data_IF_957453887323
#
_entry.id   IF_957453887323
#
_cell.length_a   1.000
_cell.length_b   1.000
_cell.length_c   1.000
_cell.angle_alpha   90.00
_cell.angle_beta   90.00
_cell.angle_gamma   90.00
#
_symmetry.space_group_name_H-M   'P 1'
#
loop_
_entity.id
_entity.type
_entity.pdbx_description
1 polymer ?
#
# COMPACT_ATOMS: atom_id res chain seq x y z
N UNK A 1 -7.27 -14.48 9.53
CA UNK A 1 -6.83 -13.13 10.18
C UNK A 1 -6.03 -13.03 8.58
N UNK A 2 -6.68 -11.82 7.89
CA UNK A 2 -6.32 -11.56 6.83
C UNK A 2 -4.89 -10.28 7.28
N UNK A 3 -3.48 -10.61 6.81
CA UNK A 3 -2.26 -10.00 7.34
C UNK A 3 -2.91 -8.65 6.29
N UNK A 4 -2.03 -7.05 7.37
CA UNK A 4 -2.17 -5.72 6.84
C UNK A 4 -0.71 -5.73 6.21
N UNK A 5 -1.50 -5.62 5.06
CA UNK A 5 -0.19 -5.16 4.06
C UNK A 5 -0.59 -4.02 2.97
N UNK A 6 0.76 -3.40 2.41
CA UNK A 6 1.07 -2.54 0.89
C UNK A 6 1.37 -3.67 -0.11
N UNK A 7 1.26 -3.60 -0.93
CA UNK A 7 2.45 -3.88 -2.32
C UNK A 7 2.12 -2.66 -3.05
N UNK A 8 3.73 -2.65 -3.04
CA UNK A 8 4.90 -0.73 -3.48
C UNK A 8 5.50 -1.31 -4.41
N UNK A 9 5.35 -0.72 -5.39
CA UNK A 9 6.65 -0.14 -6.50
C UNK A 9 7.69 0.87 -6.25
N UNK A 10 8.57 0.02 -6.08
CA UNK A 10 10.41 0.99 -6.25
C UNK A 10 10.22 1.45 -7.83
N UNK A 11 10.15 2.90 -8.15
CA UNK A 11 10.14 3.34 -9.21
C UNK A 11 11.95 3.85 -10.05
N UNK A 12 12.78 3.46 -8.85
CA UNK A 12 13.94 3.56 -9.09
C UNK A 12 14.47 1.70 -9.60
N UNK A 13 14.06 0.93 -8.98
CA UNK A 13 14.40 -0.33 -9.60
C UNK A 13 13.37 -1.28 -9.76
N UNK A 14 12.28 -0.82 -10.17
CA UNK A 14 10.89 -1.15 -10.70
C UNK A 14 10.99 -2.25 -10.55
N UNK A 15 11.43 -2.65 -8.96
CA UNK A 15 10.72 -3.75 -8.24
C UNK A 15 9.64 -3.74 -7.14
N UNK A 16 8.86 -4.96 -7.11
CA UNK A 16 7.49 -4.79 -6.55
C UNK A 16 8.04 -5.38 -4.93
N UNK A 17 7.64 -4.96 -3.64
CA UNK A 17 7.95 -5.25 -2.48
C UNK A 17 6.43 -5.43 -1.70
N UNK A 18 5.81 -6.51 -1.08
CA UNK A 18 5.58 -6.01 0.13
C UNK A 18 5.47 -5.78 1.21
N UNK A 19 4.76 -4.80 2.02
CA UNK A 19 5.53 -4.36 3.80
C UNK A 19 4.57 -4.68 4.38
N UNK A 20 4.36 -5.30 5.08
CA UNK A 20 3.48 -6.20 6.10
C UNK A 20 3.43 -5.13 7.70
N UNK A 21 2.14 -4.54 8.43
CA UNK A 21 2.15 -4.37 8.97
C UNK A 21 1.22 -4.64 10.51
N UNK A 22 1.65 -4.58 11.79
CA UNK A 22 1.23 -5.35 13.18
C UNK A 22 0.02 -4.39 13.10
N UNK A 23 -0.44 -3.10 13.03
CA UNK A 23 -1.67 -2.76 13.18
C UNK A 23 -1.96 -1.58 12.10
N UNK A 24 -3.35 -1.41 12.06
CA UNK A 24 -3.73 0.05 10.73
C UNK A 24 -3.08 1.72 11.21
N UNK A 25 -2.81 1.68 12.68
CA UNK A 25 -2.36 3.24 12.31
C UNK A 25 -0.87 3.09 11.80
N UNK A 26 0.05 1.93 12.49
CA UNK A 26 1.32 1.97 11.56
C UNK A 26 1.60 2.34 10.24
N UNK A 27 0.42 1.26 9.50
CA UNK A 27 0.09 1.15 8.35
C UNK A 27 -0.26 2.60 7.47
N UNK A 28 -1.19 3.21 8.29
CA UNK A 28 -1.51 4.73 7.74
C UNK A 28 -0.85 5.72 7.97
N UNK A 29 -0.22 5.28 9.32
CA UNK A 29 1.22 6.69 9.46
C UNK A 29 2.27 5.98 8.27
N UNK A 30 2.46 5.33 7.82
CA UNK A 30 3.39 4.45 6.63
C UNK A 30 2.77 5.58 5.75
N UNK A 31 1.73 5.26 5.23
CA UNK A 31 1.05 5.79 3.57
C UNK A 31 1.08 7.14 3.73
N UNK A 32 0.73 7.78 5.07
CA UNK A 32 0.83 9.30 4.85
C UNK A 32 2.71 9.75 4.49
N UNK A 33 3.30 9.17 4.99
CA UNK A 33 4.54 9.33 4.93
C UNK A 33 5.06 9.22 2.92
N UNK A 34 4.47 7.90 2.53
CA UNK A 34 4.46 7.47 1.32
C UNK A 34 3.77 8.10 0.03
N UNK A 35 3.14 9.41 0.36
CA UNK A 35 2.47 10.66 -0.08
C UNK A 35 3.44 11.53 -0.49
N UNK A 36 4.66 11.55 0.08
CA UNK A 36 5.36 12.55 0.04
C UNK A 36 7.16 11.71 -1.09
N UNK A 37 6.65 10.73 -1.36
CA UNK A 37 7.88 9.85 -1.83
C UNK A 37 7.73 9.88 -2.91
N UNK A 38 8.98 10.72 -3.49
CA UNK A 38 8.49 10.42 -5.66
C UNK A 38 9.26 8.88 -5.90
N UNK A 39 10.00 7.79 -4.88
CA UNK A 39 10.22 6.62 -5.40
C UNK A 39 9.76 5.81 -5.33
N UNK A 40 8.37 5.97 -4.24
CA UNK A 40 7.59 4.50 -4.21
C UNK A 40 6.13 4.62 -4.41
N UNK A 41 5.96 3.99 -5.33
CA UNK A 41 4.72 3.60 -5.51
C UNK A 41 2.96 2.99 -4.94
N UNK A 42 2.21 3.19 -4.54
CA UNK A 42 1.76 1.97 -3.73
C UNK A 42 0.83 1.70 -4.77
N UNK A 43 0.58 0.25 -4.75
CA UNK A 43 -0.14 -0.75 -5.51
C UNK A 43 -1.67 -1.28 -5.31
N UNK A 44 -1.46 -2.02 -4.01
CA UNK A 44 -2.30 -2.34 -3.44
C UNK A 44 -2.24 -2.02 -2.08
N UNK A 45 -3.69 -1.57 -1.32
CA UNK A 45 -3.70 -1.37 -0.02
C UNK A 45 -4.96 -2.99 0.66
N UNK A 46 -4.39 -3.77 1.24
CA UNK A 46 -4.70 -5.17 1.71
C UNK A 46 -6.04 -4.40 2.33
N UNK A 47 -6.35 -3.83 3.28
CA UNK A 47 -7.81 -2.96 2.86
C UNK A 47 -8.46 -2.92 2.33
N UNK A 48 -8.40 -2.66 1.40
CA UNK A 48 -9.13 -2.34 0.04
C UNK A 48 -9.81 -3.13 -1.15
N UNK A 49 -9.55 -4.22 -0.48
CA UNK A 49 -9.58 -5.71 -1.09
C UNK A 49 -11.49 -5.95 -1.21
N UNK A 50 -12.18 -5.03 -1.30
CA UNK A 50 -13.79 -4.95 -0.59
C UNK A 50 -13.82 -3.64 -1.91
N UNK A 51 -14.71 -4.89 -2.84
CA UNK A 51 -15.57 -3.61 -3.67
C UNK A 51 -14.63 -2.90 -5.11
N UNK A 52 -14.37 -3.32 -5.94
CA UNK A 52 -14.53 -2.83 -7.27
C UNK A 52 -15.96 -2.55 -7.51
N UNK A 53 -16.92 -1.70 -7.51
CA UNK A 53 -17.99 -1.78 -8.00
C UNK A 53 -18.95 -0.47 -8.14
N UNK A 54 -18.33 -0.22 -9.42
CA UNK A 54 -19.87 0.86 -9.99
C UNK A 54 -19.07 2.39 -9.61
N UNK A 55 -18.82 3.08 -10.93
CA UNK A 55 -19.55 3.90 -12.14
C UNK A 55 -18.44 3.85 -13.26
N UNK A 56 -18.57 4.16 -14.18
CA UNK A 56 -17.69 4.49 -15.69
C UNK A 56 -16.91 5.94 -15.09
#
# INVERSE_FOLDING_TARGET
>A
MNKLYLLLKDLTTNKQFFKYFDTEYEMDKFKRKLKYSKKIMLIEDSRNNWWVGYDE
#
